data_IF_368004746014
#
_entry.id   IF_368004746014
#
_cell.length_a   1.000
_cell.length_b   1.000
_cell.length_c   1.000
_cell.angle_alpha   90.00
_cell.angle_beta   90.00
_cell.angle_gamma   90.00
#
_symmetry.space_group_name_H-M   'P 1'
#
loop_
_entity.id
_entity.type
_entity.pdbx_description
1 polymer ?
#
# COMPACT_ATOMS: atom_id res chain seq x y z
N UNK A 1 -34.92 22.17 1.32
CA UNK A 1 -34.96 22.19 0.16
C UNK A 1 -34.89 20.96 -0.78
N UNK A 2 -35.95 20.23 -1.83
CA UNK A 2 -35.76 19.38 -2.23
C UNK A 2 -34.34 18.54 -3.14
N UNK A 3 -33.51 17.87 -2.58
CA UNK A 3 -32.60 17.38 -3.62
C UNK A 3 -32.78 16.97 -5.01
N UNK A 4 -32.56 17.59 -5.88
CA UNK A 4 -32.57 17.48 -7.52
C UNK A 4 -32.67 16.42 -7.86
N UNK A 5 -32.33 14.85 -7.42
CA UNK A 5 -32.01 13.82 -7.89
C UNK A 5 -32.77 13.10 -6.98
N UNK A 6 -33.75 13.00 -6.01
CA UNK A 6 -33.73 12.06 -4.95
C UNK A 6 -34.36 10.71 -5.53
N UNK A 7 -35.59 11.36 -6.40
CA UNK A 7 -35.84 9.73 -6.78
C UNK A 7 -35.42 8.90 -7.20
N UNK A 8 -34.13 9.60 -8.17
CA UNK A 8 -33.45 8.86 -9.14
C UNK A 8 -32.49 7.76 -8.15
N UNK A 9 -31.63 8.72 -7.15
CA UNK A 9 -30.87 8.07 -5.96
C UNK A 9 -31.69 6.93 -5.79
N UNK A 10 -32.72 6.86 -5.57
CA UNK A 10 -33.95 6.08 -4.26
C UNK A 10 -34.01 4.68 -5.67
N UNK A 11 -34.24 5.07 -6.45
CA UNK A 11 -34.63 4.26 -7.50
C UNK A 11 -33.12 2.89 -7.67
N UNK A 12 -32.26 3.89 -7.69
CA UNK A 12 -30.73 3.59 -7.76
C UNK A 12 -30.41 2.79 -6.25
N UNK A 13 -30.47 3.07 -5.56
CA UNK A 13 -30.87 2.34 -4.04
C UNK A 13 -31.21 1.19 -4.30
N UNK A 14 -32.81 0.75 -4.88
CA UNK A 14 -33.36 -0.18 -4.60
C UNK A 14 -32.73 -1.19 -5.95
N UNK A 15 -31.97 -0.96 -6.97
CA UNK A 15 -31.58 -1.78 -7.42
C UNK A 15 -30.80 -2.77 -6.70
N UNK A 16 -29.81 -2.10 -6.03
CA UNK A 16 -28.83 -3.10 -5.01
C UNK A 16 -29.61 -3.06 -3.69
N UNK A 17 -31.22 -3.68 -3.75
CA UNK A 17 -31.65 -4.18 -1.96
C UNK A 17 -31.55 -2.99 -1.23
N UNK A 18 -30.73 -1.63 -1.30
CA UNK A 18 -30.62 -1.03 0.09
C UNK A 18 -32.00 0.06 -0.49
N UNK A 19 -31.85 -0.28 1.25
CA UNK A 19 -33.71 0.31 1.87
C UNK A 19 -32.72 1.82 2.40
N UNK A 20 -33.61 3.00 2.20
CA UNK A 20 -33.20 4.46 2.47
C UNK A 20 -34.26 4.32 3.73
N UNK A 21 -33.87 4.95 4.69
CA UNK A 21 -34.37 4.75 6.06
C UNK A 21 -34.28 6.34 6.80
N UNK A 22 -35.23 6.69 7.50
CA UNK A 22 -34.85 7.81 7.93
C UNK A 22 -33.73 8.42 9.26
N UNK A 23 -33.06 9.43 9.25
CA UNK A 23 -32.18 9.99 9.82
C UNK A 23 -31.57 9.83 11.10
N UNK A 24 -33.05 9.58 11.53
CA UNK A 24 -33.04 9.46 13.42
C UNK A 24 -32.82 7.83 13.37
N UNK A 25 -32.86 7.06 12.12
CA UNK A 25 -32.71 5.82 12.70
C UNK A 25 -31.46 5.25 12.59
N UNK A 26 -30.95 4.26 12.92
CA UNK A 26 -29.72 3.38 12.88
C UNK A 26 -29.88 2.09 12.25
N UNK A 27 -28.89 2.40 10.65
CA UNK A 27 -29.29 1.54 10.20
C UNK A 27 -28.43 0.09 10.29
N UNK A 28 -29.05 -0.80 9.64
CA UNK A 28 -28.50 -2.28 9.85
C UNK A 28 -28.37 -2.51 8.73
N UNK A 29 -27.22 -3.95 7.83
CA UNK A 29 -26.93 -4.18 6.32
C UNK A 29 -27.84 -4.10 5.51
N UNK A 30 -27.90 -3.79 4.43
CA UNK A 30 -28.86 -3.59 3.36
C UNK A 30 -29.68 -2.11 3.76
N UNK A 31 -29.64 -1.03 4.75
CA UNK A 31 -29.85 0.06 4.91
C UNK A 31 -28.96 1.66 4.81
N UNK A 32 -29.77 2.28 4.58
CA UNK A 32 -28.86 3.56 4.99
C UNK A 32 -29.35 4.95 5.07
N UNK A 33 -28.76 6.06 5.94
CA UNK A 33 -29.81 7.07 5.94
C UNK A 33 -29.01 7.93 4.86
N UNK A 34 -28.32 8.24 4.16
CA UNK A 34 -27.00 9.21 3.38
C UNK A 34 -27.83 9.15 1.97
N UNK A 35 -29.04 9.38 2.21
CA UNK A 35 -29.39 9.48 1.45
C UNK A 35 -29.47 10.71 0.31
N UNK A 36 -28.64 11.94 0.94
CA UNK A 36 -28.62 13.66 0.72
C UNK A 36 -27.13 13.44 0.29
N UNK A 37 -25.89 12.37 0.95
CA UNK A 37 -24.45 11.55 0.10
C UNK A 37 -25.07 11.32 -1.04
N UNK A 38 -25.95 9.78 -1.37
CA UNK A 38 -25.74 9.84 -2.61
C UNK A 38 -26.42 10.56 -4.26
N UNK A 39 -27.06 11.24 -3.88
CA UNK A 39 -27.76 12.51 -4.47
C UNK A 39 -26.53 13.61 -4.61
N UNK A 40 -25.82 14.03 -3.89
CA UNK A 40 -24.63 14.93 -4.23
C UNK A 40 -23.71 14.25 -4.81
N UNK A 41 -23.17 12.78 -4.82
CA UNK A 41 -22.44 12.16 -5.55
C UNK A 41 -22.78 11.68 -7.14
N UNK A 42 -24.58 11.73 -7.28
CA UNK A 42 -24.80 11.76 -8.44
C UNK A 42 -24.74 12.66 -9.42
N UNK A 43 -25.38 13.98 -8.40
CA UNK A 43 -25.43 15.67 -8.78
C UNK A 43 -23.57 15.79 -9.40
N UNK A 44 -22.80 15.29 -9.16
CA UNK A 44 -21.16 15.82 -9.35
C UNK A 44 -20.77 14.85 -10.35
N UNK A 45 -21.03 13.38 -10.27
CA UNK A 45 -20.37 12.54 -11.10
C UNK A 45 -21.56 11.80 -12.17
N UNK A 46 -22.88 11.98 -11.95
CA UNK A 46 -23.86 11.34 -12.69
C UNK A 46 -23.94 10.04 -12.51
N UNK A 47 -25.12 9.37 -12.75
CA UNK A 47 -25.95 7.86 -12.58
C UNK A 47 -24.66 6.83 -12.54
N UNK A 48 -24.14 6.91 -13.69
CA UNK A 48 -23.15 6.00 -14.09
C UNK A 48 -21.88 5.43 -12.74
N UNK A 49 -21.40 6.57 -12.90
CA UNK A 49 -20.51 6.90 -11.27
C UNK A 49 -20.93 6.11 -10.46
N UNK A 50 -22.51 6.86 -10.12
CA UNK A 50 -23.36 6.21 -8.66
C UNK A 50 -23.51 4.57 -8.57
N UNK A 51 -24.14 4.62 -9.49
CA UNK A 51 -23.82 3.00 -9.50
C UNK A 51 -22.73 2.17 -9.15
N UNK A 52 -21.58 2.29 -9.89
CA UNK A 52 -20.52 2.02 -9.81
C UNK A 52 -19.90 2.47 -8.32
N UNK A 53 -20.51 3.33 -7.44
CA UNK A 53 -19.85 3.28 -6.20
C UNK A 53 -21.02 2.38 -4.74
N UNK A 54 -22.17 2.08 -5.82
CA UNK A 54 -23.54 1.28 -4.69
C UNK A 54 -23.61 0.04 -4.82
N UNK A 55 -22.68 -0.59 -6.24
CA UNK A 55 -22.73 -1.64 -6.48
C UNK A 55 -21.18 -2.27 -5.73
N UNK A 56 -20.39 -1.45 -5.54
CA UNK A 56 -19.49 -1.31 -5.38
C UNK A 56 -19.36 -1.96 -3.18
N UNK A 57 -20.15 -0.93 -2.68
CA UNK A 57 -20.81 -1.17 -0.95
C UNK A 57 -21.96 -2.34 -1.12
N UNK A 58 -23.03 -2.92 -2.20
CA UNK A 58 -24.08 -3.47 -1.56
C UNK A 58 -23.51 -4.75 -2.27
N UNK A 59 -22.91 -5.12 -3.20
CA UNK A 59 -22.56 -6.43 -3.85
C UNK A 59 -21.16 -7.37 -2.65
N UNK A 60 -19.81 -6.37 -2.49
CA UNK A 60 -19.17 -6.73 -2.04
C UNK A 60 -19.18 -7.51 -0.50
N UNK A 61 -18.55 -8.44 0.07
CA UNK A 61 -18.32 -8.71 0.74
C UNK A 61 -18.85 -8.04 1.81
N UNK A 62 -19.19 -8.25 3.33
CA UNK A 62 -18.83 -7.53 4.48
C UNK A 62 -18.98 -5.86 4.43
N UNK A 63 -19.73 -5.42 3.38
CA UNK A 63 -19.64 -4.27 2.86
C UNK A 63 -21.55 -3.06 3.04
N UNK A 64 -22.06 -4.46 3.16
CA UNK A 64 -23.63 -4.01 3.09
C UNK A 64 -23.69 -3.38 4.56
N UNK A 65 -23.21 -3.51 5.46
CA UNK A 65 -23.57 -2.46 6.62
C UNK A 65 -23.10 -1.23 6.58
N UNK A 66 -22.29 -0.79 6.11
CA UNK A 66 -21.15 0.05 5.49
C UNK A 66 -21.14 1.40 4.41
N UNK A 67 -22.73 1.49 4.17
CA UNK A 67 -23.07 2.21 3.39
C UNK A 67 -23.46 4.18 3.91
N UNK A 68 -22.16 4.78 4.46
CA UNK A 68 -22.14 5.62 5.47
C UNK A 68 -22.01 6.95 4.23
N UNK A 69 -21.66 7.98 4.57
CA UNK A 69 -21.51 9.54 4.66
C UNK A 69 -19.99 9.33 3.83
N UNK A 70 -19.00 8.91 4.91
CA UNK A 70 -18.06 8.18 4.64
C UNK A 70 -17.10 7.54 3.67
N UNK A 71 -17.95 6.46 3.90
CA UNK A 71 -18.03 5.00 3.07
C UNK A 71 -18.09 5.31 1.36
N UNK A 72 -19.25 6.13 1.45
CA UNK A 72 -19.80 6.92 0.02
C UNK A 72 -18.80 7.82 -0.83
N UNK A 73 -18.44 8.67 -0.02
CA UNK A 73 -17.19 9.78 -0.41
C UNK A 73 -15.61 8.62 -0.90
N UNK A 74 -15.27 8.08 -0.17
CA UNK A 74 -14.64 7.41 -0.23
C UNK A 74 -14.68 6.72 -1.10
N UNK A 75 -15.10 5.72 -1.77
CA UNK A 75 -15.83 4.90 -2.58
C UNK A 75 -15.96 5.90 -4.09
N UNK A 76 -16.21 6.83 -3.69
CA UNK A 76 -16.56 7.73 -4.89
C UNK A 76 -15.48 8.35 -5.60
N UNK A 77 -14.28 8.79 -4.41
CA UNK A 77 -12.55 8.51 -4.64
C UNK A 77 -11.90 7.90 -5.20
N UNK A 78 -11.85 6.45 -4.50
CA UNK A 78 -11.31 5.20 -5.56
C UNK A 78 -11.71 5.08 -6.93
N UNK A 79 -13.26 4.86 -6.99
CA UNK A 79 -14.17 4.94 -8.40
C UNK A 79 -13.25 5.56 -9.11
N UNK A 80 -13.28 7.11 -8.78
CA UNK A 80 -12.56 7.70 -9.61
C UNK A 80 -11.61 7.65 -9.97
N UNK A 81 -10.42 7.44 -8.71
CA UNK A 81 -8.98 7.12 -9.21
C UNK A 81 -8.56 5.80 -9.61
N UNK A 82 -9.43 4.56 -9.91
CA UNK A 82 -9.58 3.58 -10.50
C UNK A 82 -10.24 3.51 -11.24
N UNK A 83 -10.22 4.34 -12.42
CA UNK A 83 -11.70 4.18 -13.09
C UNK A 83 -10.59 3.51 -14.30
N UNK A 84 -9.43 3.63 -14.73
CA UNK A 84 -8.61 2.75 -15.59
C UNK A 84 -8.75 0.83 -15.35
N UNK A 85 -8.52 1.01 -13.88
CA UNK A 85 -8.82 -0.32 -13.68
C UNK A 85 -9.81 -0.82 -13.62
N UNK A 86 -10.97 -0.24 -13.52
CA UNK A 86 -12.27 -1.15 -13.47
C UNK A 86 -12.91 -1.28 -14.64
N UNK A 87 -12.40 0.02 -15.67
CA UNK A 87 -12.65 -0.25 -17.09
C UNK A 87 -12.09 -1.39 -17.64
N UNK A 88 -10.70 -1.97 -17.27
CA UNK A 88 -10.27 -3.00 -17.82
C UNK A 88 -10.32 -4.11 -17.32
N UNK A 89 -10.60 -4.27 -15.94
CA UNK A 89 -11.53 -5.68 -15.43
C UNK A 89 -12.15 -5.19 -13.95
N UNK A 90 -12.76 -5.21 -14.38
CA UNK A 90 -14.22 -4.78 -13.45
C UNK A 90 -14.41 -6.16 -12.37
N UNK A 91 -14.13 -7.32 -12.55
CA UNK A 91 -14.10 -8.45 -11.41
C UNK A 91 -13.15 -8.23 -10.95
N UNK A 92 -12.25 -8.13 -10.91
CA UNK A 92 -10.84 -7.87 -10.04
C UNK A 92 -10.86 -6.59 -9.27
N UNK A 93 -11.76 -5.94 -9.81
CA UNK A 93 -12.38 -4.77 -9.14
C UNK A 93 -12.70 -5.16 -7.72
N UNK A 94 -13.80 -6.30 -7.80
CA UNK A 94 -14.78 -6.73 -6.85
C UNK A 94 -14.06 -7.89 -5.93
N UNK A 95 -13.24 -8.24 -7.15
CA UNK A 95 -12.64 -9.55 -6.00
C UNK A 95 -11.19 -8.94 -4.88
N UNK A 96 -10.76 -7.50 -4.92
CA UNK A 96 -9.97 -6.65 -4.21
C UNK A 96 -10.80 -6.26 -3.16
N UNK A 97 -12.35 -5.41 -3.15
CA UNK A 97 -13.15 -5.18 -2.56
C UNK A 97 -13.30 -6.12 -1.29
N UNK A 98 -14.05 -7.56 -2.13
CA UNK A 98 -14.45 -8.70 -0.93
C UNK A 98 -13.24 -8.99 -0.18
N UNK A 99 -11.96 -8.73 -0.49
CA UNK A 99 -10.66 -9.44 0.69
C UNK A 99 -10.26 -7.74 1.62
N UNK A 100 -10.83 -6.28 1.45
CA UNK A 100 -10.97 -5.48 2.31
C UNK A 100 -11.53 -5.48 3.31
N UNK A 101 -11.57 -5.86 4.83
CA UNK A 101 -11.90 -5.64 5.95
C UNK A 101 -12.77 -4.16 5.91
N UNK A 102 -13.10 -3.47 5.49
CA UNK A 102 -14.05 -2.64 5.40
C UNK A 102 -14.55 -1.53 7.15
N UNK A 103 -15.49 -2.29 7.36
CA UNK A 103 -15.41 -2.53 8.76
C UNK A 103 -14.37 -1.82 9.65
N UNK A 104 -13.76 -3.08 10.07
CA UNK A 104 -12.24 -2.69 10.39
C UNK A 104 -11.80 -1.57 10.07
N UNK A 105 -11.36 -1.60 9.08
CA UNK A 105 -10.62 0.26 8.54
C UNK A 105 -11.47 1.53 8.86
N UNK A 106 -12.49 1.26 8.71
CA UNK A 106 -13.49 2.54 9.38
C UNK A 106 -13.70 2.06 10.45
N UNK A 107 -13.73 1.09 11.24
CA UNK A 107 -13.60 1.24 12.87
C UNK A 107 -12.33 2.27 13.46
N UNK A 108 -11.04 1.86 13.15
CA UNK A 108 -10.24 2.64 13.15
C UNK A 108 -10.17 3.86 12.90
N UNK A 109 -10.37 4.36 11.49
CA UNK A 109 -10.36 5.38 10.75
C UNK A 109 -11.59 6.60 11.80
N UNK A 110 -12.30 5.61 12.41
CA UNK A 110 -13.27 6.67 13.11
C UNK A 110 -12.72 6.99 14.14
N UNK A 111 -11.03 6.71 14.89
CA UNK A 111 -10.76 7.15 16.04
C UNK A 111 -9.63 8.51 15.31
N UNK A 112 -9.83 9.11 14.01
CA UNK A 112 -9.20 10.22 13.88
C UNK A 112 -10.07 11.10 13.53
N UNK A 113 -11.28 10.83 14.26
CA UNK A 113 -12.59 12.09 13.75
C UNK A 113 -12.05 13.25 14.56
N UNK A 114 -12.38 14.22 14.27
CA UNK A 114 -12.16 15.54 14.27
C UNK A 114 -10.56 16.10 14.11
N UNK A 115 -9.76 14.92 13.72
CA UNK A 115 -8.13 15.69 13.87
C UNK A 115 -8.05 15.44 12.31
N UNK A 116 -8.23 14.20 11.38
CA UNK A 116 -8.35 13.88 10.31
C UNK A 116 -10.11 13.79 9.57
N UNK A 117 -9.53 14.09 7.95
CA UNK A 117 -10.60 14.36 7.37
C UNK A 117 -11.06 12.92 7.37
N UNK A 118 -12.66 12.31 8.08
CA UNK A 118 -12.58 11.02 7.66
C UNK A 118 -12.75 10.25 6.20
N UNK A 119 -13.13 11.05 5.26
CA UNK A 119 -13.44 10.39 3.56
C UNK A 119 -11.72 10.51 3.50
N UNK A 120 -11.32 10.98 3.45
CA UNK A 120 -9.50 11.41 3.50
C UNK A 120 -8.86 10.23 4.02
N UNK A 121 -8.94 9.90 4.94
CA UNK A 121 -8.23 9.39 5.82
C UNK A 121 -8.72 7.30 5.89
N UNK A 122 -10.21 7.49 5.15
CA UNK A 122 -10.67 6.26 4.90
C UNK A 122 -10.39 5.86 3.53
N UNK A 123 -10.14 6.78 2.34
CA UNK A 123 -9.70 6.35 0.87
C UNK A 123 -8.47 6.02 1.05
N UNK A 124 -7.68 6.63 1.93
CA UNK A 124 -5.87 6.33 1.86
C UNK A 124 -5.94 4.88 2.59
N UNK A 125 -6.14 4.65 3.78
CA UNK A 125 -6.33 3.31 3.94
C UNK A 125 -6.96 1.65 3.08
N UNK A 126 -8.06 2.09 2.62
CA UNK A 126 -8.66 1.38 1.76
C UNK A 126 -8.10 1.16 0.50
N UNK A 127 -7.74 2.44 0.13
CA UNK A 127 -6.34 2.21 -1.48
C UNK A 127 -5.49 1.45 -0.97
N UNK A 128 -4.73 1.52 0.16
CA UNK A 128 -3.24 0.54 0.80
C UNK A 128 -3.44 -0.58 0.05
N UNK A 129 -5.02 -1.21 1.13
CA UNK A 129 -5.10 -2.53 0.60
C UNK A 129 -5.75 -3.23 -0.72
N UNK A 130 -6.20 -1.69 -1.18
CA UNK A 130 -6.86 -2.43 -2.78
C UNK A 130 -5.62 -2.90 -3.91
N UNK A 131 -4.94 -1.77 -3.48
CA UNK A 131 -3.08 -2.04 -4.30
C UNK A 131 -2.52 -3.19 -3.89
N UNK A 132 -2.66 -3.82 -2.53
CA UNK A 132 -2.27 -4.80 -1.60
C UNK A 132 -2.32 -6.24 -2.51
N UNK A 133 -4.04 -6.11 -2.51
CA UNK A 133 -4.29 -7.41 -3.05
C UNK A 133 -5.04 -7.16 -4.76
N UNK A 134 -4.68 -6.23 -5.42
CA UNK A 134 -5.18 -6.11 -6.96
C UNK A 134 -3.98 -6.19 -7.83
N UNK A 135 -2.77 -5.92 -7.29
CA UNK A 135 -1.73 -5.62 -7.69
C UNK A 135 -1.73 -4.36 -8.60
N UNK A 136 -2.11 -3.37 -8.11
CA UNK A 136 -3.14 -2.20 -8.75
C UNK A 136 -2.07 -0.99 -9.60
N UNK A 137 -2.52 0.18 -9.37
CA UNK A 137 -1.86 1.12 -10.85
C UNK A 137 -0.39 0.88 -10.75
N UNK A 138 -0.23 0.71 -9.35
CA UNK A 138 1.48 0.69 -9.48
C UNK A 138 2.16 -0.56 -9.15
N UNK A 139 1.32 -1.86 -9.44
CA UNK A 139 2.36 -2.80 -9.31
C UNK A 139 2.82 -3.41 -10.35
N UNK A 140 3.07 -2.68 -11.62
CA UNK A 140 4.09 -2.81 -12.24
C UNK A 140 4.89 -1.45 -12.70
N UNK A 141 4.27 -0.58 -11.46
CA UNK A 141 5.32 0.48 -11.62
C UNK A 141 6.87 0.38 -10.21
N UNK A 142 7.53 -0.39 -10.76
CA UNK A 142 9.18 -0.30 -9.81
C UNK A 142 9.01 1.16 -8.78
N UNK A 143 8.83 1.10 -8.16
CA UNK A 143 8.90 2.04 -6.76
C UNK A 143 10.68 2.60 -6.66
N UNK A 144 10.21 3.67 -7.40
CA UNK A 144 11.75 5.05 -7.98
C UNK A 144 13.35 4.66 -6.67
N UNK A 145 13.82 3.92 -7.08
CA UNK A 145 15.04 4.12 -6.44
C UNK A 145 15.64 4.92 -5.72
N UNK A 146 14.93 6.32 -5.66
CA UNK A 146 15.50 7.47 -4.89
C UNK A 146 14.30 7.70 -3.63
N UNK A 147 13.14 7.13 -3.65
CA UNK A 147 12.20 6.62 -2.77
C UNK A 147 12.78 5.54 -1.95
N UNK A 148 13.16 4.47 -2.75
CA UNK A 148 13.22 3.35 -1.83
C UNK A 148 14.28 4.02 -0.34
N UNK A 149 15.83 4.19 -1.51
CA UNK A 149 16.42 4.65 -0.68
C UNK A 149 16.44 5.64 0.71
N UNK A 150 15.45 6.53 0.01
CA UNK A 150 15.12 7.37 1.51
C UNK A 150 14.30 6.88 2.92
N UNK A 151 13.67 5.36 2.21
CA UNK A 151 12.72 4.89 3.54
C UNK A 151 14.07 3.82 4.16
N UNK A 152 14.55 3.01 3.13
CA UNK A 152 15.73 2.49 3.57
C UNK A 152 16.79 3.39 4.72
N UNK A 153 17.47 3.99 4.35
CA UNK A 153 17.71 5.17 5.19
C UNK A 153 17.13 5.11 6.32
N UNK A 154 15.75 5.05 6.48
CA UNK A 154 14.76 5.41 7.46
C UNK A 154 14.35 4.06 8.69
N UNK A 155 14.58 3.21 7.24
CA UNK A 155 13.99 1.64 7.91
C UNK A 155 15.05 0.72 9.03
N UNK A 156 16.23 1.44 8.72
CA UNK A 156 17.26 0.88 9.64
C UNK A 156 18.14 -0.36 8.64
N UNK A 157 17.97 -0.36 7.64
CA UNK A 157 19.13 -1.38 6.88
C UNK A 157 20.31 -0.51 6.24
N UNK A 158 21.86 -1.23 6.52
CA UNK A 158 22.67 -1.14 6.20
C UNK A 158 22.99 -0.14 4.64
N UNK A 159 23.68 1.24 4.98
CA UNK A 159 23.92 1.81 3.90
C UNK A 159 24.68 1.29 3.02
N UNK A 160 24.84 1.78 1.81
CA UNK A 160 25.70 1.02 0.72
C UNK A 160 27.27 0.81 1.29
N UNK A 161 27.57 2.12 2.06
CA UNK A 161 28.98 1.97 2.74
C UNK A 161 28.77 1.01 3.99
N UNK A 162 27.89 0.65 4.59
CA UNK A 162 28.28 -0.12 5.55
C UNK A 162 28.16 -1.93 4.81
N UNK A 163 27.50 -1.54 4.07
CA UNK A 163 27.32 -2.52 2.96
C UNK A 163 28.68 -3.03 2.70
N UNK A 164 28.99 -2.39 1.97
CA UNK A 164 30.78 -2.26 1.31
C UNK A 164 31.86 -2.24 2.61
N UNK A 165 31.38 -1.98 3.39
CA UNK A 165 32.50 -2.32 4.73
C UNK A 165 32.50 -3.48 5.15
N UNK A 166 31.48 -4.16 5.28
CA UNK A 166 30.95 -5.54 5.68
C UNK A 166 31.91 -6.56 4.83
N UNK A 167 31.61 -6.40 3.44
CA UNK A 167 31.88 -7.39 2.66
C UNK A 167 33.58 -7.16 2.66
N UNK A 168 34.27 -5.80 2.77
CA UNK A 168 35.87 -5.96 2.90
C UNK A 168 35.82 -6.51 3.88
N UNK A 169 35.64 -6.41 5.59
CA UNK A 169 35.75 -7.32 6.61
C UNK A 169 35.78 -8.59 6.53
N UNK A 170 34.52 -9.32 6.36
CA UNK A 170 34.99 -11.00 5.65
C UNK A 170 35.93 -11.04 4.75
N UNK A 171 36.22 -10.14 3.75
CA UNK A 171 37.02 -11.05 2.66
C UNK A 171 38.56 -10.45 3.20
N UNK A 172 38.05 -9.52 4.28
CA UNK A 172 39.77 -9.78 5.19
C UNK A 172 39.81 -11.10 5.98
N UNK A 173 38.95 -11.32 6.43
CA UNK A 173 39.30 -12.92 7.35
C UNK A 173 39.18 -13.62 6.46
N UNK A 174 38.68 -13.60 5.36
CA UNK A 174 39.34 -14.98 4.48
C UNK A 174 40.80 -14.66 4.45
N UNK A 175 41.03 -13.58 4.08
CA UNK A 175 42.41 -13.37 3.60
C UNK A 175 43.20 -13.52 4.49
N UNK A 176 43.56 -13.18 5.62
CA UNK A 176 43.71 -13.54 7.38
C UNK A 176 43.52 -15.28 7.55
N UNK A 177 43.28 -16.31 7.29
CA UNK A 177 43.09 -17.47 7.25
C UNK A 177 43.73 -18.32 7.00
N UNK A 178 43.19 -17.77 4.52
CA UNK A 178 44.36 -18.20 4.11
C UNK A 178 46.05 -17.84 4.38
N UNK A 179 45.98 -16.76 4.40
CA UNK A 179 47.58 -16.53 4.87
C UNK A 179 48.40 -17.04 6.06
N UNK A 180 47.33 -17.44 7.10
CA UNK A 180 47.62 -18.26 8.01
C UNK A 180 48.16 -19.91 7.85
N UNK A 181 47.04 -20.57 6.49
CA UNK A 181 47.50 -21.56 6.41
C UNK A 181 48.70 -21.68 5.11
N UNK A 182 49.04 -20.91 4.56
CA UNK A 182 50.18 -20.80 3.93
C UNK A 182 51.82 -20.95 4.48
N UNK A 183 52.70 -21.68 3.61
CA UNK A 183 54.50 -21.13 4.60
C UNK A 183 54.65 -19.85 3.93
N UNK A 184 55.95 -19.18 4.55
CA UNK A 184 56.40 -17.78 4.33
C UNK A 184 56.95 -18.04 2.90
N UNK A 185 56.39 -16.66 2.33
CA UNK A 185 56.80 -16.42 1.03
C UNK A 185 55.66 -16.68 -0.20
N UNK A 186 54.68 -17.80 -0.07
CA UNK A 186 53.86 -18.27 -0.48
C UNK A 186 52.39 -17.16 -0.86
N UNK A 187 52.49 -16.08 -0.36
CA UNK A 187 51.22 -15.55 0.19
C UNK A 187 51.19 -14.72 -0.80
N UNK A 188 52.18 -13.83 -1.74
CA UNK A 188 52.50 -12.87 -3.15
C UNK A 188 52.04 -13.45 -3.83
N UNK A 189 52.63 -14.76 -4.43
CA UNK A 189 51.97 -15.26 -5.73
C UNK A 189 51.00 -15.71 -5.65
N UNK A 190 50.40 -16.46 -4.65
CA UNK A 190 48.67 -16.77 -4.18
C UNK A 190 47.65 -15.70 -4.22
N UNK A 191 48.23 -14.21 -3.89
CA UNK A 191 47.23 -13.10 -3.75
C UNK A 191 46.86 -12.92 -5.42
N UNK A 192 47.81 -12.65 -6.18
CA UNK A 192 48.11 -12.03 -7.32
C UNK A 192 47.75 -13.17 -8.43
N UNK A 193 47.26 -14.35 -8.09
CA UNK A 193 46.53 -15.15 -8.87
C UNK A 193 45.00 -15.83 -8.43
N UNK A 194 44.80 -15.47 -7.65
CA UNK A 194 43.73 -16.17 -7.00
C UNK A 194 42.34 -14.71 -6.29
N UNK A 195 43.31 -14.31 -5.67
CA UNK A 195 42.11 -13.00 -4.86
C UNK A 195 41.21 -12.12 -5.66
N UNK A 196 41.84 -11.58 -6.56
CA UNK A 196 40.95 -10.70 -7.59
C UNK A 196 41.28 -9.31 -7.42
N UNK A 197 41.69 -8.88 -5.97
CA UNK A 197 42.06 -7.63 -5.14
C UNK A 197 43.55 -7.56 -5.20
N UNK A 198 44.10 -6.04 -5.06
CA UNK A 198 45.42 -5.30 -5.16
C UNK A 198 45.55 -6.20 -3.85
N UNK A 199 47.05 -5.71 -3.81
CA UNK A 199 48.16 -6.23 -2.79
C UNK A 199 47.86 -5.14 -1.54
N UNK A 200 47.29 -3.89 -1.70
CA UNK A 200 47.23 -2.61 -1.36
C UNK A 200 45.96 -2.79 -0.45
N UNK A 201 45.02 -3.10 -1.10
CA UNK A 201 43.62 -3.64 -1.41
C UNK A 201 43.21 -4.94 -0.33
N UNK A 202 44.14 -5.71 -0.35
CA UNK A 202 44.00 -6.75 0.25
C UNK A 202 44.53 -6.45 1.99
N UNK A 203 45.75 -5.97 1.89
CA UNK A 203 46.25 -5.22 3.36
C UNK A 203 44.77 -4.45 3.96
N UNK A 204 44.43 -3.28 3.32
CA UNK A 204 43.54 -2.76 4.34
C UNK A 204 42.25 -3.48 4.35
N UNK A 205 42.23 -4.01 4.27
CA UNK A 205 41.10 -5.14 4.26
C UNK A 205 41.01 -5.83 5.72
N UNK A 206 42.66 -6.78 5.63
CA UNK A 206 43.16 -7.45 6.39
C UNK A 206 42.85 -6.70 7.48
N UNK A 207 43.65 -5.51 7.76
CA UNK A 207 43.09 -4.53 8.93
C UNK A 207 42.11 -4.34 9.17
N UNK A 208 40.98 -3.80 8.29
CA UNK A 208 39.70 -3.62 8.72
C UNK A 208 39.48 -4.76 9.61
N UNK A 209 39.16 -6.14 9.09
CA UNK A 209 38.58 -6.73 9.64
C UNK A 209 39.66 -7.07 11.30
N UNK A 210 40.77 -7.30 11.46
CA UNK A 210 41.17 -7.13 12.75
C UNK A 210 40.83 -5.87 13.68
N UNK A 211 40.63 -4.81 12.82
CA UNK A 211 39.97 -3.96 13.62
C UNK A 211 38.52 -3.72 14.00
N UNK A 212 37.95 -4.57 13.56
CA UNK A 212 36.50 -5.20 13.70
C UNK A 212 36.26 -6.18 14.60
N UNK A 213 37.83 -7.25 15.15
CA UNK A 213 37.40 -7.83 16.04
C UNK A 213 38.20 -7.98 17.22
N UNK A 214 38.14 -6.66 17.58
CA UNK A 214 38.61 -5.89 18.70
C UNK A 214 38.18 -4.95 19.29
#
# INVERSE_FOLDING_TARGET
MPLQNEPDARRLCAEFEIEVIPANEMPVPGQTRAIGTICRIMAKHGEPHTRLVLSTLAETKNNQGLITETSLWAVSDLVQSCSEWIEKDLSSWYAAWDAVPLGYVLWHVQELSGKSHMRHALAGAVYLMLVHYSAGRKANREVSYSFVRRVQKAEGDLSARQIGRQEAIELGRELIEVKESMSRGDWLPWLKKNAGVSYATAISYMRLAKSAAA
#
